data_IF_394890779067
#
_entry.id   IF_394890779067
#
_cell.length_a   1.000
_cell.length_b   1.000
_cell.length_c   1.000
_cell.angle_alpha   90.00
_cell.angle_beta   90.00
_cell.angle_gamma   90.00
#
_symmetry.space_group_name_H-M   'P 1'
#
loop_
_entity.id
_entity.type
_entity.pdbx_description
1 polymer ?
#
# COMPACT_ATOMS: atom_id res chain seq x y z
N UNK A 1 2.48 12.53 -9.71
CA UNK A 1 2.31 11.24 -8.64
C UNK A 1 1.50 11.91 -7.51
N UNK A 2 0.36 10.78 -7.21
CA UNK A 2 -0.53 10.62 -6.12
C UNK A 2 0.08 9.58 -5.10
N UNK A 3 -0.22 9.72 -3.97
CA UNK A 3 0.01 8.89 -2.88
C UNK A 3 -1.70 8.90 -2.30
N UNK A 4 -1.81 7.91 -2.06
CA UNK A 4 -2.92 7.39 -1.15
C UNK A 4 -2.74 6.96 -0.02
N UNK A 5 -2.60 7.25 1.15
CA UNK A 5 -2.61 7.17 2.94
C UNK A 5 -3.95 6.62 3.28
N UNK A 6 -3.25 5.30 3.86
CA UNK A 6 -5.03 4.78 5.13
C UNK A 6 -4.45 4.38 5.70
N UNK A 7 -4.86 4.81 7.01
CA UNK A 7 -4.57 4.56 8.64
C UNK A 7 -5.25 2.60 8.86
N UNK A 8 -4.08 1.90 9.20
CA UNK A 8 -4.06 0.71 9.13
C UNK A 8 -5.17 0.25 10.26
N UNK A 9 -4.77 1.20 11.26
CA UNK A 9 -6.09 0.82 12.56
C UNK A 9 -7.17 0.68 12.48
N UNK A 10 -7.89 1.14 11.43
CA UNK A 10 -9.15 0.80 10.45
C UNK A 10 -9.81 -0.26 10.17
N UNK A 11 -8.58 -1.42 9.76
CA UNK A 11 -9.01 -2.58 9.33
C UNK A 11 -9.24 -3.02 10.18
N UNK A 12 -10.23 -4.05 10.94
CA UNK A 12 -10.50 -4.75 12.23
C UNK A 12 -9.42 -6.24 11.92
N UNK A 13 -9.04 -6.48 11.60
CA UNK A 13 -8.19 -7.40 11.53
C UNK A 13 -7.54 -7.61 10.06
N UNK A 14 -5.92 -8.57 9.91
CA UNK A 14 -5.16 -8.89 9.17
C UNK A 14 -5.68 -10.30 9.01
N UNK A 15 -6.59 -10.92 7.75
CA UNK A 15 -6.96 -12.28 7.28
C UNK A 15 -6.11 -13.16 6.92
N UNK A 16 -5.54 -14.18 7.55
CA UNK A 16 -5.11 -15.51 7.24
C UNK A 16 -5.85 -16.46 6.52
N UNK A 17 -5.40 -16.68 5.00
CA UNK A 17 -5.90 -17.61 4.37
C UNK A 17 -6.61 -19.01 4.98
N UNK A 18 -5.54 -19.50 5.79
CA UNK A 18 -5.71 -20.78 6.20
C UNK A 18 -7.25 -20.78 6.95
N UNK A 19 -7.36 -19.43 7.82
CA UNK A 19 -8.63 -19.28 8.60
C UNK A 19 -9.98 -19.24 7.93
N UNK A 20 -9.74 -18.27 6.89
CA UNK A 20 -10.75 -17.98 5.73
C UNK A 20 -10.66 -18.54 4.33
N UNK A 21 -10.67 -20.05 3.74
CA UNK A 21 -10.63 -20.58 2.54
C UNK A 21 -11.17 -20.07 1.52
N UNK A 22 -12.64 -19.14 1.91
CA UNK A 22 -12.70 -18.54 0.67
C UNK A 22 -12.60 -16.91 0.71
N UNK A 23 -11.97 -16.34 -0.09
CA UNK A 23 -11.52 -14.66 -0.03
C UNK A 23 -12.65 -14.10 -0.34
N UNK A 24 -13.73 -14.82 -1.39
CA UNK A 24 -15.23 -14.31 -1.95
C UNK A 24 -15.95 -13.83 -1.10
N UNK A 25 -16.00 -14.97 -0.11
CA UNK A 25 -17.24 -14.64 1.38
C UNK A 25 -17.03 -13.39 2.67
N UNK A 26 -16.35 -13.19 2.09
CA UNK A 26 -15.82 -11.60 3.23
C UNK A 26 -16.80 -10.33 3.54
N UNK A 27 -17.13 -10.27 4.15
CA UNK A 27 -18.61 -9.07 4.18
C UNK A 27 -17.92 -7.34 4.15
N UNK A 28 -16.78 -7.56 4.95
CA UNK A 28 -15.92 -6.37 4.85
C UNK A 28 -14.68 -6.22 4.66
N UNK A 29 -14.01 -5.26 4.25
CA UNK A 29 -12.35 -4.83 3.55
C UNK A 29 -11.26 -5.37 4.49
N UNK A 30 -10.68 -6.30 4.41
CA UNK A 30 -9.29 -6.48 5.28
C UNK A 30 -8.13 -6.56 4.84
N UNK A 31 -7.03 -6.56 6.08
CA UNK A 31 -5.88 -6.31 5.09
C UNK A 31 -5.26 -7.65 4.94
N UNK A 32 -4.82 -8.37 4.06
CA UNK A 32 -3.94 -9.52 3.64
C UNK A 32 -2.49 -9.18 4.38
N UNK A 33 -1.58 -10.07 4.76
CA UNK A 33 -0.38 -10.18 4.92
C UNK A 33 -0.02 -11.37 4.10
N UNK A 34 0.75 -11.16 2.69
CA UNK A 34 0.64 -12.50 1.77
C UNK A 34 2.47 -13.11 2.62
N UNK A 35 2.15 -14.22 2.39
CA UNK A 35 3.33 -14.96 3.01
C UNK A 35 4.63 -14.76 1.77
N UNK A 36 5.72 -14.39 2.43
CA UNK A 36 6.98 -13.99 2.19
C UNK A 36 7.44 -14.91 1.36
N UNK A 37 6.70 -15.41 -0.33
CA UNK A 37 7.06 -16.10 -1.34
C UNK A 37 8.67 -15.62 -1.70
N UNK A 38 8.26 -14.36 -2.42
CA UNK A 38 9.75 -13.93 -3.24
C UNK A 38 10.52 -12.80 -2.59
N UNK A 39 11.52 -12.53 -2.96
CA UNK A 39 12.89 -11.20 -2.26
C UNK A 39 11.68 -9.93 -2.42
N UNK A 40 10.86 -9.90 -3.91
CA UNK A 40 10.21 -8.83 -4.27
C UNK A 40 9.12 -8.49 -3.10
N UNK A 41 8.00 -9.24 -2.46
CA UNK A 41 7.22 -8.89 -1.77
C UNK A 41 7.80 -8.88 -0.32
N UNK A 42 8.34 -9.03 0.13
CA UNK A 42 9.67 -8.89 1.19
C UNK A 42 10.26 -7.56 1.16
N UNK A 43 10.89 -7.33 0.16
CA UNK A 43 11.80 -6.03 0.32
C UNK A 43 10.60 -4.88 -0.26
N UNK A 44 9.11 -5.26 -0.72
CA UNK A 44 8.34 -4.21 -0.69
C UNK A 44 7.61 -3.96 0.73
N UNK A 45 7.54 -4.63 1.88
CA UNK A 45 6.64 -4.72 3.14
C UNK A 45 5.47 -4.57 2.51
N UNK A 46 4.76 -5.36 1.39
CA UNK A 46 3.72 -5.24 0.75
C UNK A 46 2.76 -5.76 1.75
N UNK A 47 1.45 -4.77 2.11
CA UNK A 47 0.25 -5.38 2.50
C UNK A 47 -0.64 -5.47 1.51
N UNK A 48 -1.86 -6.19 1.57
CA UNK A 48 -3.03 -6.01 0.22
C UNK A 48 -4.12 -5.44 1.31
N UNK A 49 -4.92 -5.15 0.32
CA UNK A 49 -6.38 -4.91 1.10
C UNK A 49 -7.27 -6.23 -0.02
N UNK A 50 -7.92 -6.69 0.93
CA UNK A 50 -9.29 -7.98 -0.03
C UNK A 50 -10.30 -7.19 0.39
N UNK A 51 -11.40 -6.93 -0.50
CA UNK A 51 -12.02 -6.41 -0.64
C UNK A 51 -13.58 -7.59 -1.14
N UNK A 52 -14.47 -7.15 -0.48
CA UNK A 52 -15.83 -7.61 -0.77
C UNK A 52 -16.51 -7.45 -1.95
N UNK A 53 -16.08 -6.21 -2.52
CA UNK A 53 -16.63 -6.05 -4.07
C UNK A 53 -15.26 -5.16 -4.66
N UNK A 54 -14.87 -6.39 -5.47
CA UNK A 54 -13.70 -6.33 -6.29
C UNK A 54 -13.82 -5.04 -7.16
N UNK A 55 -15.29 -4.49 -7.78
CA UNK A 55 -15.18 -3.69 -8.40
C UNK A 55 -15.34 -1.97 -8.45
N UNK A 56 -15.37 -2.08 -6.60
CA UNK A 56 -15.04 -0.73 -6.28
C UNK A 56 -13.63 -0.17 -5.60
N UNK A 57 -12.79 0.24 -6.17
CA UNK A 57 -11.56 0.86 -6.05
C UNK A 57 -11.84 1.49 -4.32
N UNK A 58 -10.83 1.15 -3.49
CA UNK A 58 -10.81 1.73 -2.27
C UNK A 58 -10.65 3.38 -1.83
N UNK A 59 -10.50 3.76 -2.97
CA UNK A 59 -10.68 5.45 -3.06
C UNK A 59 -12.01 6.06 -3.18
N UNK A 60 -13.03 5.32 -4.07
CA UNK A 60 -14.02 5.30 -4.50
C UNK A 60 -14.87 4.62 -3.23
N UNK A 61 -14.11 4.13 -2.47
CA UNK A 61 -15.67 3.70 -1.38
C UNK A 61 -15.59 4.64 -0.83
N UNK A 62 -16.51 5.59 -0.89
CA UNK A 62 -16.51 6.36 -0.22
C UNK A 62 -17.81 5.57 0.94
N UNK A 63 -17.10 5.57 1.81
CA UNK A 63 -17.73 5.45 3.03
C UNK A 63 -18.64 6.27 3.60
N UNK A 64 -19.65 6.27 3.50
CA UNK A 64 -20.87 6.92 3.91
C UNK A 64 -20.57 7.92 5.28
N UNK A 65 -21.05 8.94 4.94
CA UNK A 65 -20.32 9.72 6.40
C UNK A 65 -21.39 8.99 7.83
N UNK A 66 -21.73 7.81 7.41
CA UNK A 66 -22.53 7.04 8.46
C UNK A 66 -21.90 6.07 8.89
N UNK A 67 -21.35 6.36 10.49
CA UNK A 67 -19.88 6.22 11.40
C UNK A 67 -20.47 4.15 11.12
N UNK A 68 -19.62 3.81 10.83
CA UNK A 68 -19.77 2.02 10.94
C UNK A 68 -19.32 2.05 12.15
N UNK A 69 -19.78 1.71 13.09
CA UNK A 69 -20.16 1.24 14.82
C UNK A 69 -19.99 -0.02 14.70
N UNK A 70 -18.12 -0.36 14.89
CA UNK A 70 -17.52 -1.40 15.07
C UNK A 70 -18.34 -2.34 16.11
N UNK A 71 -18.58 -3.70 15.96
CA UNK A 71 -18.90 -4.88 17.52
C UNK A 71 -18.77 -4.39 18.42
N UNK A 72 -17.65 -3.08 19.10
CA UNK A 72 -17.80 -2.79 20.64
C UNK A 72 -18.14 -1.46 20.55
N UNK A 73 -19.32 -0.45 19.54
CA UNK A 73 -19.81 0.64 20.26
C UNK A 73 -18.70 1.96 19.52
N UNK A 74 -17.35 1.37 18.35
CA UNK A 74 -16.42 2.62 18.60
C UNK A 74 -16.52 3.00 16.88
N UNK A 75 -17.02 3.92 16.71
CA UNK A 75 -16.83 4.69 15.28
C UNK A 75 -15.52 4.89 14.41
N UNK A 76 -15.84 3.80 13.63
CA UNK A 76 -14.90 2.99 12.70
C UNK A 76 -14.92 4.66 11.72
N UNK A 77 -13.97 5.57 11.23
CA UNK A 77 -13.81 6.04 10.21
C UNK A 77 -12.96 5.67 8.76
N UNK A 78 -12.67 5.29 7.81
CA UNK A 78 -11.85 4.72 7.06
C UNK A 78 -12.02 5.57 6.09
N UNK A 79 -10.43 6.69 6.79
CA UNK A 79 -10.38 7.89 5.83
C UNK A 79 -9.02 7.61 4.41
N UNK A 80 -8.76 7.91 3.77
CA UNK A 80 -8.04 7.20 2.71
C UNK A 80 -7.23 9.25 2.48
N UNK A 81 -6.65 9.64 2.35
CA UNK A 81 -5.86 10.54 2.46
C UNK A 81 -5.14 10.75 1.42
N UNK A 82 -5.39 11.70 0.49
CA UNK A 82 -4.99 12.00 -1.01
C UNK A 82 -3.87 12.84 -1.04
N UNK A 83 -2.33 12.27 -1.31
CA UNK A 83 -0.83 13.40 -1.54
C UNK A 83 -0.67 13.62 -2.97
N UNK A 84 -0.75 14.68 -3.51
CA UNK A 84 -0.54 14.90 -4.73
C UNK A 84 1.03 15.93 -5.04
N UNK A 85 1.74 14.55 -5.13
CA UNK A 85 3.09 15.29 -5.54
C UNK A 85 3.45 15.89 -6.86
N UNK A 86 3.60 17.17 -6.79
CA UNK A 86 3.69 17.85 -7.94
C UNK A 86 4.92 17.60 -8.90
N UNK A 87 4.73 17.76 -10.26
CA UNK A 87 5.87 17.68 -10.93
C UNK A 87 7.48 17.84 -10.85
N UNK A 88 7.51 19.44 -10.29
CA UNK A 88 9.21 19.91 -9.96
C UNK A 88 9.51 19.20 -8.88
N UNK A 89 8.72 18.23 -8.21
CA UNK A 89 9.29 18.12 -7.21
C UNK A 89 9.63 16.71 -6.95
N UNK A 90 9.34 16.03 -7.80
CA UNK A 90 9.23 14.61 -8.00
C UNK A 90 10.85 14.29 -8.04
N UNK A 91 12.09 15.21 -8.58
CA UNK A 91 13.35 14.39 -8.59
C UNK A 91 13.84 14.75 -7.03
N UNK A 92 13.48 15.50 -6.22
CA UNK A 92 14.22 15.85 -5.10
C UNK A 92 13.60 14.81 -4.21
N UNK A 93 11.78 14.25 -4.26
CA UNK A 93 11.24 13.56 -3.42
C UNK A 93 11.76 12.20 -3.52
N UNK A 94 12.29 11.92 -4.54
CA UNK A 94 12.86 10.61 -5.56
C UNK A 94 14.57 10.93 -4.92
N UNK A 95 15.56 11.89 -4.68
CA UNK A 95 16.42 11.57 -4.09
C UNK A 95 16.71 11.85 -2.70
N UNK A 96 15.80 12.17 -1.73
CA UNK A 96 15.26 12.00 -0.78
C UNK A 96 15.03 10.66 0.15
N UNK A 97 13.87 9.52 -0.66
CA UNK A 97 14.00 8.58 -0.82
C UNK A 97 14.78 8.17 -0.69
N UNK A 98 15.99 7.60 -1.69
CA UNK A 98 17.11 6.99 -2.24
C UNK A 98 18.14 7.39 -0.65
N UNK A 99 17.98 8.38 0.02
CA UNK A 99 19.02 8.34 1.24
C UNK A 99 18.28 7.80 2.33
N UNK A 100 17.36 7.65 2.12
CA UNK A 100 16.34 6.85 3.19
C UNK A 100 16.80 5.12 3.39
N UNK A 101 16.88 5.26 1.93
CA UNK A 101 17.90 3.50 1.45
C UNK A 101 16.10 2.87 0.34
N UNK A 102 15.22 4.20 -0.16
CA UNK A 102 14.18 3.55 -0.63
C UNK A 102 14.46 3.58 -2.05
N UNK A 103 15.07 2.80 -3.04
CA UNK A 103 15.13 2.93 -4.50
C UNK A 103 14.81 1.66 -5.38
N UNK A 104 15.29 1.77 -6.78
CA UNK A 104 15.20 0.94 -7.51
C UNK A 104 15.34 -0.31 -6.73
N UNK A 105 17.00 -0.61 -6.72
CA UNK A 105 17.75 -1.87 -6.22
C UNK A 105 17.03 -2.29 -4.72
N UNK A 106 16.18 -1.89 -3.77
CA UNK A 106 15.85 -2.07 -2.76
C UNK A 106 14.45 -2.54 -2.80
N UNK A 107 13.43 -1.74 -3.69
CA UNK A 107 12.16 -2.29 -4.05
C UNK A 107 11.88 -3.37 -4.84
N UNK A 108 12.88 -2.91 -6.01
CA UNK A 108 13.33 -4.20 -6.70
C UNK A 108 14.42 -5.14 -6.61
N UNK A 109 14.15 -6.16 -6.15
CA UNK A 109 15.70 -6.92 -5.91
C UNK A 109 15.86 -7.94 -6.61
N UNK A 110 16.92 -7.16 -7.41
CA UNK A 110 17.24 -8.38 -9.23
C UNK A 110 17.93 -7.35 -9.84
N UNK A 111 18.60 -7.75 -10.47
CA UNK A 111 19.69 -7.02 -11.69
C UNK A 111 18.96 -5.80 -12.42
N UNK A 112 17.36 -6.06 -12.66
CA UNK A 112 16.63 -4.65 -12.93
C UNK A 112 16.56 -3.79 -12.44
N UNK A 113 16.33 -3.90 -10.71
CA UNK A 113 16.57 -2.72 -10.28
C UNK A 113 17.64 -2.09 -10.00
N UNK A 114 18.87 -3.08 -9.43
CA UNK A 114 20.17 -2.22 -9.90
C UNK A 114 20.52 -2.00 -10.77
N UNK A 115 20.22 -2.19 -11.78
CA UNK A 115 20.45 -1.26 -13.20
C UNK A 115 19.80 -0.26 -13.13
N UNK A 116 18.56 0.07 -12.89
CA UNK A 116 17.64 0.88 -13.26
C UNK A 116 18.05 2.05 -12.16
N UNK A 117 19.02 1.46 -11.31
CA UNK A 117 18.87 2.67 -9.55
C UNK A 117 20.31 3.40 -9.95
N UNK A 118 21.30 2.25 -10.78
CA UNK A 118 22.57 3.01 -11.31
C UNK A 118 22.32 3.69 -12.06
N UNK A 119 21.51 3.15 -13.09
CA UNK A 119 21.35 4.42 -14.41
C UNK A 119 21.08 5.99 -13.90
N UNK A 120 19.49 5.66 -12.77
CA UNK A 120 19.40 7.17 -12.37
C UNK A 120 20.36 7.88 -11.68
N UNK A 121 21.67 7.32 -11.05
CA UNK A 121 22.62 7.85 -10.11
C UNK A 121 23.23 8.18 -10.89
N UNK A 122 23.48 8.07 -12.07
CA UNK A 122 24.60 8.40 -13.48
C UNK A 122 24.35 9.62 -14.20
N UNK A 123 22.35 9.57 -14.10
CA UNK A 123 21.68 10.54 -14.79
C UNK A 123 20.88 11.43 -14.21
N UNK A 124 20.57 10.92 -13.15
CA UNK A 124 19.48 12.74 -12.84
C UNK A 124 19.98 12.45 -11.30
N UNK A 125 20.46 11.95 -10.32
CA UNK A 125 20.81 12.21 -8.90
C UNK A 125 21.84 13.25 -8.87
N UNK A 126 22.29 14.07 -9.52
CA UNK A 126 23.29 14.89 -9.96
C UNK A 126 22.70 15.98 -10.01
#
# INVERSE_FOLDING_TARGET
CVVYACDNTQFNSIIDLSDNPDPLGIEEIFLYNPPHITQRITAQRGLFTVHNNPSTPLAETSFPEETIVASNGTMAYYAVDTIVIKKEFKKEFKRILSLYGWNQATIYPGLDGITSHLDWLMTEAR
#
